data_IF_946106137613
#
_entry.id   IF_946106137613
#
_cell.length_a   1.000
_cell.length_b   1.000
_cell.length_c   1.000
_cell.angle_alpha   90.00
_cell.angle_beta   90.00
_cell.angle_gamma   90.00
#
_symmetry.space_group_name_H-M   'P 1'
#
loop_
_entity.id
_entity.type
_entity.pdbx_description
1 polymer ?
#
# COMPACT_ATOMS: atom_id res chain seq x y z
N UNK A 1 9.34 -2.56 9.82
CA UNK A 1 8.90 -1.98 8.39
C UNK A 1 8.00 -2.70 7.70
N UNK A 2 6.95 -1.94 6.98
CA UNK A 2 6.16 -3.69 6.45
C UNK A 2 7.09 -4.58 5.24
N UNK A 3 7.82 -3.90 4.14
CA UNK A 3 8.24 -4.31 3.19
C UNK A 3 9.66 -5.57 4.00
N UNK A 4 9.91 -5.16 5.10
CA UNK A 4 10.80 -6.04 5.84
C UNK A 4 10.06 -7.27 6.44
N UNK A 5 9.29 -7.41 6.99
CA UNK A 5 8.39 -8.46 7.46
C UNK A 5 7.94 -8.94 5.87
N UNK A 6 7.72 -8.42 4.96
CA UNK A 6 6.96 -9.02 4.04
C UNK A 6 7.97 -10.31 3.45
N UNK A 7 9.11 -9.44 3.13
CA UNK A 7 10.43 -10.20 2.99
C UNK A 7 10.86 -11.56 3.56
N UNK A 8 10.87 -11.03 4.85
CA UNK A 8 11.21 -12.25 6.22
C UNK A 8 10.17 -13.39 5.81
N UNK A 9 9.08 -12.82 5.77
CA UNK A 9 7.48 -13.67 5.93
C UNK A 9 7.23 -14.34 4.78
N UNK A 10 7.63 -14.11 3.62
CA UNK A 10 7.20 -14.48 2.07
C UNK A 10 7.76 -15.75 1.68
N UNK A 11 7.00 -16.58 1.41
CA UNK A 11 7.58 -18.29 1.09
C UNK A 11 8.62 -18.37 -0.23
N UNK A 12 8.68 -17.25 -1.13
CA UNK A 12 9.27 -17.06 -2.23
C UNK A 12 10.03 -15.48 -2.53
N UNK A 13 11.10 -15.45 -3.23
CA UNK A 13 12.08 -14.67 -3.34
C UNK A 13 10.95 -13.90 -3.95
N UNK A 14 11.46 -12.50 -3.49
CA UNK A 14 10.75 -11.70 -4.04
C UNK A 14 11.18 -10.24 -4.62
N UNK A 15 11.01 -10.25 -5.88
CA UNK A 15 12.02 -9.54 -7.12
C UNK A 15 11.50 -8.10 -7.61
N UNK A 16 10.18 -7.80 -7.96
CA UNK A 16 10.12 -6.52 -8.20
C UNK A 16 8.40 -6.38 -7.46
N UNK A 17 7.92 -5.23 -6.84
CA UNK A 17 6.85 -4.79 -6.27
C UNK A 17 6.51 -3.47 -6.80
N UNK A 18 5.24 -3.98 -7.35
CA UNK A 18 3.95 -2.98 -7.81
C UNK A 18 3.21 -2.19 -6.86
N UNK A 19 3.13 -0.74 -6.18
CA UNK A 19 2.26 -0.17 -5.77
C UNK A 19 1.56 1.24 -6.07
N UNK A 20 0.65 1.85 -5.47
CA UNK A 20 0.39 2.82 -6.07
C UNK A 20 1.01 4.51 -5.97
N UNK A 21 0.51 5.58 -6.31
CA UNK A 21 1.37 6.46 -6.05
C UNK A 21 1.11 7.14 -4.76
N UNK A 22 0.61 6.30 -3.67
CA UNK A 22 0.59 6.71 -2.36
C UNK A 22 1.39 6.98 -1.72
N UNK A 23 1.45 8.58 -0.68
CA UNK A 23 2.46 9.09 0.31
C UNK A 23 3.22 7.98 1.01
N UNK A 24 2.39 6.46 1.29
CA UNK A 24 3.10 5.48 2.32
C UNK A 24 4.47 4.66 1.01
N UNK A 25 4.33 5.03 -0.09
CA UNK A 25 5.04 3.99 -0.59
C UNK A 25 6.13 4.98 -1.37
N UNK A 26 5.78 6.35 -1.73
CA UNK A 26 6.26 6.92 -2.40
C UNK A 26 6.30 8.79 -2.47
N UNK A 27 7.01 9.54 -2.86
CA UNK A 27 7.04 11.05 -2.71
C UNK A 27 6.54 11.22 -4.29
N UNK A 28 6.36 10.27 -5.03
CA UNK A 28 5.95 11.22 -6.80
C UNK A 28 4.72 12.17 -6.73
N UNK A 29 3.96 11.97 -5.95
CA UNK A 29 2.85 13.27 -5.96
C UNK A 29 3.11 14.29 -5.48
N UNK A 30 4.58 14.47 -4.33
CA UNK A 30 4.72 15.23 -3.94
C UNK A 30 5.31 16.53 -4.76
N UNK A 31 4.84 17.85 -4.36
CA UNK A 31 5.44 19.01 -5.28
C UNK A 31 6.99 18.81 -5.10
N UNK A 32 7.84 18.93 -6.00
CA UNK A 32 8.90 18.86 -5.36
C UNK A 32 9.44 19.82 -4.35
N UNK A 33 9.31 20.62 -3.91
CA UNK A 33 9.76 21.55 -2.80
C UNK A 33 9.27 21.15 -1.51
N UNK A 34 8.03 20.51 -1.38
CA UNK A 34 7.85 18.79 -0.34
C UNK A 34 8.47 18.06 0.02
N UNK A 35 9.53 17.82 -1.60
CA UNK A 35 10.30 16.14 -0.82
C UNK A 35 10.88 16.10 -0.49
N UNK A 36 11.09 15.57 1.08
CA UNK A 36 11.77 15.18 1.59
C UNK A 36 13.43 15.16 0.91
N UNK A 37 14.49 15.08 1.34
CA UNK A 37 15.92 14.47 1.36
C UNK A 37 16.23 13.46 2.55
N UNK A 38 16.02 12.58 2.98
CA UNK A 38 16.01 11.69 1.97
C UNK A 38 15.00 10.89 0.94
N UNK A 39 15.44 9.66 0.45
CA UNK A 39 14.48 9.09 -0.58
C UNK A 39 13.88 8.74 -0.14
N UNK A 40 11.88 7.99 -0.37
CA UNK A 40 11.08 7.67 0.71
C UNK A 40 11.77 6.26 1.19
N UNK A 41 11.57 6.09 2.37
CA UNK A 41 12.14 4.84 2.93
C UNK A 41 11.96 3.20 2.64
N UNK A 42 10.17 3.20 1.89
CA UNK A 42 10.19 1.74 1.02
C UNK A 42 10.91 2.28 -0.30
N UNK A 43 11.55 3.14 -0.86
CA UNK A 43 12.47 2.99 -2.34
C UNK A 43 13.96 2.86 -1.69
N UNK A 44 14.44 3.41 -0.58
CA UNK A 44 15.43 2.75 0.55
C UNK A 44 15.64 1.56 0.49
N UNK A 45 14.48 1.08 1.20
CA UNK A 45 14.61 -0.80 1.58
C UNK A 45 14.66 -1.47 0.21
N UNK A 46 13.62 -0.89 -0.98
CA UNK A 46 13.60 -1.65 -2.29
C UNK A 46 14.85 -1.91 -2.32
N UNK A 47 15.70 -0.61 -2.43
CA UNK A 47 17.24 -0.44 -3.30
C UNK A 47 18.13 -1.38 -2.48
N UNK A 48 17.86 -2.00 -1.09
CA UNK A 48 18.85 -2.46 -0.34
C UNK A 48 18.54 -4.07 -0.17
N UNK A 49 17.47 -4.18 -0.64
CA UNK A 49 17.00 -5.71 -1.06
C UNK A 49 17.00 -6.04 -2.63
N UNK A 50 17.59 -5.35 -2.99
CA UNK A 50 17.62 -5.43 -4.77
C UNK A 50 16.19 -5.51 -5.34
N UNK A 51 15.45 -4.84 -5.05
CA UNK A 51 14.21 -4.95 -5.51
C UNK A 51 13.91 -3.94 -6.19
N UNK A 52 13.54 -4.25 -7.22
CA UNK A 52 12.66 -3.08 -8.58
C UNK A 52 11.10 -2.67 -8.18
N UNK A 53 11.09 -1.65 -7.70
CA UNK A 53 9.69 -0.67 -7.65
C UNK A 53 9.42 0.06 -8.52
N UNK A 54 7.78 -0.60 -8.84
CA UNK A 54 7.28 0.18 -9.51
C UNK A 54 5.65 0.73 -9.07
N UNK A 55 5.49 1.85 -9.45
CA UNK A 55 4.37 2.66 -9.59
C UNK A 55 3.74 1.98 -10.26
N UNK A 56 1.70 2.57 -9.97
CA UNK A 56 0.95 2.72 -10.99
C UNK A 56 0.88 3.66 -12.00
N UNK A 57 0.57 3.56 -13.19
CA UNK A 57 0.28 4.91 -14.28
C UNK A 57 -1.14 5.49 -13.40
N UNK A 58 -1.09 6.67 -13.37
CA UNK A 58 -1.86 7.92 -12.89
C UNK A 58 -2.64 7.38 -13.79
N UNK A 59 -4.55 7.53 -13.38
CA UNK A 59 -6.01 7.18 -14.12
C UNK A 59 -5.85 5.84 -14.90
N UNK A 60 -4.91 4.94 -14.41
CA UNK A 60 -5.42 3.42 -14.82
C UNK A 60 -5.39 1.95 -13.45
N UNK A 61 -6.64 2.25 -13.23
CA UNK A 61 -7.13 1.61 -12.13
C UNK A 61 -7.50 0.06 -11.91
N UNK A 62 -7.20 -0.66 -13.13
CA UNK A 62 -7.40 -1.77 -13.67
C UNK A 62 -6.41 -2.50 -13.12
N UNK A 63 -4.83 -2.11 -13.43
CA UNK A 63 -3.67 -2.05 -12.86
C UNK A 63 -3.41 -2.73 -11.44
N UNK A 64 -4.51 -2.14 -10.28
CA UNK A 64 -4.64 -2.82 -9.19
C UNK A 64 -6.19 -3.25 -8.90
N UNK A 65 -6.32 -4.13 -10.05
CA UNK A 65 -7.70 -4.62 -9.29
C UNK A 65 -7.40 -6.39 -8.64
N UNK A 66 -6.12 -6.91 -8.70
CA UNK A 66 -6.15 -7.93 -8.52
C UNK A 66 -5.89 -7.88 -6.38
N UNK A 67 -5.30 -7.01 -6.31
CA UNK A 67 -5.00 -6.71 -4.96
C UNK A 67 -6.22 -5.57 -4.29
N UNK A 68 -7.24 -5.20 -4.99
CA UNK A 68 -8.36 -4.24 -4.62
C UNK A 68 -9.27 -5.37 -4.42
N UNK A 69 -9.24 -6.80 -5.23
CA UNK A 69 -10.21 -7.63 -5.40
C UNK A 69 -9.58 -8.80 -4.42
N UNK A 70 -8.64 -9.45 -3.68
CA UNK A 70 -8.34 -9.84 -2.37
C UNK A 70 -8.43 -8.75 -1.48
N UNK A 71 -8.18 -7.42 -1.18
CA UNK A 71 -8.75 -7.01 -0.09
C UNK A 71 -9.87 -6.55 -0.03
N UNK A 72 -11.14 -6.89 -0.94
CA UNK A 72 -12.51 -7.08 -0.86
C UNK A 72 -12.85 -8.17 -0.17
N UNK A 73 -12.03 -9.34 -0.97
CA UNK A 73 -11.89 -10.75 -0.23
C UNK A 73 -12.33 -10.85 1.37
N UNK A 74 -10.91 -10.71 1.34
CA UNK A 74 -10.50 -10.17 2.84
C UNK A 74 -11.61 -9.47 3.90
N UNK A 75 -11.80 -8.46 3.58
CA UNK A 75 -12.83 -7.62 4.39
C UNK A 75 -13.67 -8.16 4.08
N UNK A 76 -14.57 -8.89 3.33
CA UNK A 76 -16.02 -9.98 3.08
C UNK A 76 -15.47 -10.82 4.07
N UNK A 77 -14.38 -11.65 4.50
CA UNK A 77 -14.55 -12.84 5.46
C UNK A 77 -14.26 -12.03 6.88
N UNK A 78 -13.33 -11.17 7.05
CA UNK A 78 -13.13 -10.06 8.45
C UNK A 78 -13.95 -9.42 8.67
N UNK A 79 -14.65 -8.96 8.39
CA UNK A 79 -15.61 -7.65 9.11
C UNK A 79 -16.75 -7.96 9.18
N UNK A 80 -17.01 -8.76 10.60
CA UNK A 80 -18.37 -8.56 10.99
C UNK A 80 -19.69 -7.79 10.45
N UNK A 81 -20.33 -7.75 9.77
CA UNK A 81 -21.52 -6.67 10.06
C UNK A 81 -22.02 -5.91 11.14
N UNK A 82 -21.36 -5.33 11.10
CA UNK A 82 -22.27 -4.98 12.46
C UNK A 82 -22.89 -3.26 11.35
N UNK A 83 -24.13 -3.41 11.61
CA UNK A 83 -25.09 -3.00 11.11
C UNK A 83 -25.30 -1.56 12.15
N UNK A 84 -24.50 -0.67 11.51
CA UNK A 84 -24.89 0.45 12.04
C UNK A 84 -26.10 1.12 11.82
N UNK A 85 -26.95 0.82 12.52
CA UNK A 85 -28.53 0.99 12.33
C UNK A 85 -28.78 2.56 12.62
N UNK A 86 -28.07 3.27 13.22
CA UNK A 86 -28.11 4.76 13.78
C UNK A 86 -26.89 5.54 13.94
N UNK A 87 -26.84 6.73 13.07
CA UNK A 87 -24.87 7.22 12.74
C UNK A 87 -24.94 8.07 14.13
N UNK A 88 -25.62 8.00 14.94
CA UNK A 88 -25.57 8.50 16.22
C UNK A 88 -24.07 7.31 17.09
N UNK A 89 -24.20 5.95 16.94
CA UNK A 89 -23.43 5.62 17.10
C UNK A 89 -21.81 5.51 16.83
N UNK A 90 -21.50 6.43 15.86
CA UNK A 90 -20.23 6.84 15.17
C UNK A 90 -19.47 8.01 16.23
N UNK A 91 -20.18 8.57 17.18
CA UNK A 91 -19.57 9.12 17.87
C UNK A 91 -18.48 9.66 19.10
N UNK A 92 -18.27 8.01 19.47
CA UNK A 92 -17.29 7.71 20.62
C UNK A 92 -16.57 6.69 19.62
N UNK A 93 -15.26 6.98 19.04
CA UNK A 93 -13.88 6.49 19.14
C UNK A 93 -12.81 8.11 19.57
#
# INVERSE_FOLDING_TARGET
>A
MFLRNLIEHCPFKITKIRTDNGAQFTYALLAEHLCPTPPHPFDATCKAYKLEHRLTQFRHPWTNGQVEGTNRMIKQYTTKTYIISNWKNLKRI
#
